data_IF_135924653481
#
_entry.id   IF_135924653481
#
_cell.length_a   1.000
_cell.length_b   1.000
_cell.length_c   1.000
_cell.angle_alpha   90.00
_cell.angle_beta   90.00
_cell.angle_gamma   90.00
#
_symmetry.space_group_name_H-M   'P 1'
#
loop_
_entity.id
_entity.type
_entity.pdbx_description
1 polymer ?
#
# COMPACT_ATOMS: atom_id res chain seq x y z
N UNK A 1 -37.22 -42.97 -21.69
CA UNK A 1 -38.22 -42.83 -20.50
C UNK A 1 -37.81 -42.95 -18.92
N UNK A 2 -38.14 -42.13 -18.26
CA UNK A 2 -38.16 -41.56 -16.49
C UNK A 2 -36.81 -41.21 -16.12
N UNK A 3 -35.76 -40.16 -15.78
CA UNK A 3 -36.75 -39.05 -14.26
C UNK A 3 -36.75 -39.47 -13.21
N UNK A 4 -36.70 -38.44 -12.27
CA UNK A 4 -36.50 -38.68 -10.81
C UNK A 4 -35.24 -39.09 -9.89
N UNK A 5 -34.46 -37.78 -9.18
CA UNK A 5 -35.41 -37.64 -8.18
C UNK A 5 -34.42 -36.48 -7.33
N UNK A 6 -35.55 -35.64 -7.19
CA UNK A 6 -34.83 -33.99 -6.23
C UNK A 6 -34.17 -34.69 -4.71
N UNK A 7 -33.33 -34.44 -4.26
CA UNK A 7 -32.62 -34.14 -3.06
C UNK A 7 -33.16 -32.79 -2.20
N UNK A 8 -34.00 -32.69 -1.58
CA UNK A 8 -34.46 -31.67 -0.78
C UNK A 8 -33.49 -31.86 0.31
N UNK A 9 -33.16 -30.36 1.45
CA UNK A 9 -33.42 -30.30 2.54
C UNK A 9 -32.18 -30.59 3.16
N UNK A 10 -31.74 -29.50 3.72
CA UNK A 10 -31.13 -29.39 5.26
C UNK A 10 -30.75 -27.80 5.02
N UNK A 11 -32.10 -27.41 5.99
CA UNK A 11 -32.29 -26.06 6.67
C UNK A 11 -31.56 -26.36 8.01
N UNK A 12 -30.50 -26.07 8.08
CA UNK A 12 -29.44 -25.42 9.49
C UNK A 12 -30.37 -25.16 10.79
N UNK A 13 -30.77 -25.15 11.44
CA UNK A 13 -31.16 -24.66 12.64
C UNK A 13 -30.11 -23.85 13.62
N UNK A 14 -30.12 -22.82 13.45
CA UNK A 14 -28.99 -21.63 14.19
C UNK A 14 -29.30 -21.45 15.65
N UNK A 15 -29.18 -22.43 16.50
CA UNK A 15 -29.57 -21.93 18.20
C UNK A 15 -28.67 -20.51 18.44
N UNK A 16 -29.57 -20.14 18.86
CA UNK A 16 -28.81 -18.78 19.53
C UNK A 16 -28.79 -18.85 20.87
N UNK A 17 -27.67 -18.52 21.91
CA UNK A 17 -27.39 -18.77 22.77
C UNK A 17 -26.49 -17.06 23.55
N UNK A 18 -27.81 -16.47 23.84
CA UNK A 18 -27.46 -15.21 24.54
C UNK A 18 -27.54 -15.28 25.64
N UNK A 19 -26.53 -15.16 26.80
CA UNK A 19 -26.52 -15.25 28.17
C UNK A 19 -25.49 -13.89 28.36
N UNK A 20 -26.08 -12.75 29.84
CA UNK A 20 -25.86 -11.74 29.81
C UNK A 20 -25.40 -11.19 31.16
N UNK A 21 -24.34 -10.63 31.84
CA UNK A 21 -24.25 -10.09 32.84
C UNK A 21 -23.65 -10.75 34.43
N UNK A 22 -22.55 -10.68 34.33
CA UNK A 22 -22.73 -10.47 36.21
C UNK A 22 -21.79 -9.43 36.48
N UNK A 23 -22.76 -8.62 37.76
CA UNK A 23 -22.43 -7.10 38.04
C UNK A 23 -21.62 -7.03 39.19
N UNK A 24 -20.80 -6.05 39.88
CA UNK A 24 -20.54 -5.65 41.12
C UNK A 24 -19.64 -6.48 41.96
N UNK A 25 -18.46 -5.63 42.25
CA UNK A 25 -17.61 -5.75 43.59
C UNK A 25 -17.06 -4.46 43.34
N UNK A 26 -18.07 -3.33 44.00
CA UNK A 26 -17.27 -1.97 44.51
C UNK A 26 -18.18 -1.94 45.75
N UNK A 27 -17.22 -1.60 46.81
CA UNK A 27 -17.22 -1.68 48.53
C UNK A 27 -16.41 -1.28 49.16
N UNK A 28 -16.50 -0.25 49.46
CA UNK A 28 -15.53 0.99 50.88
C UNK A 28 -15.66 0.14 51.94
N UNK A 29 -14.87 0.40 53.06
CA UNK A 29 -15.95 1.50 54.25
C UNK A 29 -15.34 2.86 54.21
N UNK A 30 -16.22 3.24 54.88
CA UNK A 30 -16.05 4.69 55.92
C UNK A 30 -16.25 4.15 57.23
N UNK A 31 -15.38 5.01 58.25
CA UNK A 31 -15.72 6.16 59.16
C UNK A 31 -14.37 6.66 59.79
N UNK A 32 -14.80 7.78 60.02
CA UNK A 32 -13.93 9.39 60.61
C UNK A 32 -14.45 8.90 62.38
N UNK A 33 -14.19 9.90 63.54
CA UNK A 33 -13.49 11.36 62.97
C UNK A 33 -12.61 11.52 64.46
N UNK A 34 -12.19 13.06 64.11
CA UNK A 34 -11.36 13.84 65.02
C UNK A 34 -10.20 14.21 65.96
N UNK A 35 -9.20 14.61 65.59
CA UNK A 35 -9.23 15.87 66.44
C UNK A 35 -8.03 16.64 66.15
N UNK A 36 -7.62 17.92 65.91
CA UNK A 36 -6.93 18.72 65.34
C UNK A 36 -5.99 19.53 66.68
N UNK A 37 -4.93 20.37 66.94
CA UNK A 37 -4.47 21.24 66.15
C UNK A 37 -2.59 21.67 65.77
N UNK A 38 -1.99 21.86 64.56
CA UNK A 38 -1.12 23.14 65.39
C UNK A 38 0.21 22.39 65.21
N UNK A 39 1.43 22.61 63.91
CA UNK A 39 2.65 22.97 64.12
C UNK A 39 3.25 23.36 62.81
N UNK A 40 3.96 24.03 62.90
CA UNK A 40 5.16 25.11 61.51
C UNK A 40 5.71 24.65 60.80
N UNK A 41 5.80 24.96 60.02
CA UNK A 41 7.51 25.61 59.09
C UNK A 41 7.20 24.97 57.37
N UNK A 42 7.82 26.12 56.84
CA UNK A 42 8.61 26.74 55.96
C UNK A 42 9.44 25.63 55.08
N UNK A 43 9.92 25.71 54.15
CA UNK A 43 10.24 27.16 53.02
C UNK A 43 10.62 26.39 51.85
N UNK A 44 10.70 26.73 50.73
CA UNK A 44 11.64 27.01 49.73
C UNK A 44 10.65 26.46 48.29
N UNK A 45 10.81 27.06 47.10
CA UNK A 45 11.49 28.03 46.24
C UNK A 45 10.64 28.51 45.33
N UNK A 46 10.78 29.34 45.09
CA UNK A 46 9.96 30.69 44.24
C UNK A 46 10.94 30.63 43.20
N UNK A 47 10.54 30.20 41.73
CA UNK A 47 11.53 30.46 40.41
C UNK A 47 10.50 30.31 38.96
N UNK A 48 9.64 31.67 38.72
CA UNK A 48 8.95 31.60 38.08
C UNK A 48 9.98 32.76 37.16
N UNK A 49 10.31 32.62 35.84
CA UNK A 49 10.61 33.08 34.65
C UNK A 49 11.05 32.05 33.42
N UNK A 50 10.87 32.44 32.63
CA UNK A 50 11.38 31.97 31.22
C UNK A 50 10.51 31.14 30.30
N UNK A 51 9.55 30.98 29.92
CA UNK A 51 8.88 30.83 28.20
C UNK A 51 8.06 31.12 27.53
N UNK A 52 8.27 32.50 27.74
CA UNK A 52 7.66 33.24 25.91
C UNK A 52 7.41 32.17 24.95
N UNK A 53 6.45 30.99 25.03
CA UNK A 53 6.64 30.64 22.91
C UNK A 53 6.02 31.28 22.43
N UNK A 54 7.22 31.66 21.49
CA UNK A 54 7.03 32.36 20.26
C UNK A 54 5.92 31.57 20.04
N UNK A 55 4.56 32.27 19.61
CA UNK A 55 3.39 31.62 18.51
C UNK A 55 3.99 32.59 17.32
N UNK A 56 4.86 31.59 16.86
CA UNK A 56 5.26 32.18 14.98
C UNK A 56 3.73 31.15 14.89
N UNK A 57 2.72 32.21 14.58
CA UNK A 57 1.82 32.15 13.16
C UNK A 57 2.01 31.82 12.30
N UNK A 58 2.51 30.51 12.30
CA UNK A 58 2.66 29.63 10.75
C UNK A 58 1.14 30.04 10.13
N UNK A 59 1.25 30.99 9.28
CA UNK A 59 0.25 31.35 7.76
C UNK A 59 -0.03 30.44 7.38
N UNK A 60 -1.05 29.18 8.17
CA UNK A 60 -1.20 28.07 7.07
C UNK A 60 -1.99 28.53 5.57
N UNK A 61 -0.46 28.94 4.69
CA UNK A 61 -1.48 28.60 3.23
C UNK A 61 -1.97 27.50 3.41
N UNK A 62 -3.22 27.68 3.79
CA UNK A 62 -4.68 26.78 3.21
C UNK A 62 -4.23 25.88 1.39
N UNK A 63 -3.47 25.57 1.73
CA UNK A 63 -2.87 24.34 0.23
C UNK A 63 -3.85 24.34 -0.41
N UNK A 64 -4.71 24.58 -1.08
CA UNK A 64 -6.31 23.93 -1.87
C UNK A 64 -5.71 22.75 -2.30
N UNK A 65 -5.91 21.90 -1.69
CA UNK A 65 -5.43 20.18 -2.37
C UNK A 65 -6.25 19.77 -3.65
N UNK A 66 -5.50 19.75 -4.58
CA UNK A 66 -5.74 19.21 -5.99
C UNK A 66 -6.47 18.17 -5.95
N UNK A 67 -8.07 17.52 -5.39
CA UNK A 67 -8.25 16.27 -5.60
C UNK A 67 -8.59 15.61 -7.15
N UNK A 68 -8.05 16.37 -7.93
CA UNK A 68 -8.69 15.88 -9.30
C UNK A 68 -7.60 14.90 -9.92
N UNK A 69 -5.95 15.45 -8.96
CA UNK A 69 -4.78 14.31 -9.55
C UNK A 69 -5.04 12.81 -9.26
N UNK A 70 -5.99 12.45 -8.14
CA UNK A 70 -6.39 11.38 -7.69
C UNK A 70 -7.91 10.80 -7.83
N UNK A 71 -8.86 11.71 -7.53
CA UNK A 71 -9.93 11.42 -7.70
C UNK A 71 -10.69 10.43 -9.57
N UNK A 72 -10.66 9.19 -9.39
CA UNK A 72 -11.42 8.65 -10.34
C UNK A 72 -9.51 8.61 -11.45
N UNK A 73 -8.81 8.93 -11.34
CA UNK A 73 -7.51 8.94 -12.05
C UNK A 73 -6.82 7.67 -11.52
N UNK A 74 -5.37 7.20 -12.86
CA UNK A 74 -4.63 6.62 -12.50
C UNK A 74 -3.47 7.37 -11.97
N UNK A 75 -3.28 7.16 -10.76
CA UNK A 75 -1.97 7.47 -10.11
C UNK A 75 -0.71 7.01 -10.36
N UNK A 76 -0.41 6.17 -11.29
CA UNK A 76 0.95 5.83 -12.12
C UNK A 76 1.01 4.28 -11.90
N UNK A 77 2.49 3.70 -12.31
CA UNK A 77 2.79 2.69 -12.44
C UNK A 77 3.72 2.11 -11.24
N UNK A 78 3.15 0.95 -10.68
CA UNK A 78 3.89 0.37 -9.49
C UNK A 78 4.64 -0.76 -9.41
N UNK A 79 6.33 -0.80 -9.49
CA UNK A 79 6.63 -2.47 -9.45
C UNK A 79 6.20 -3.15 -9.09
N UNK A 80 5.96 -4.59 -9.54
CA UNK A 80 5.52 -5.34 -8.15
C UNK A 80 6.67 -6.12 -7.78
N UNK A 81 6.28 -6.62 -6.33
CA UNK A 81 7.68 -7.91 -5.94
C UNK A 81 7.54 -8.94 -7.13
N UNK A 82 8.32 -10.33 -6.55
CA UNK A 82 7.89 -11.66 -6.80
C UNK A 82 6.87 -12.24 -6.90
N UNK A 83 5.78 -11.68 -5.68
CA UNK A 83 4.70 -12.47 -5.55
C UNK A 83 3.68 -11.63 -6.21
N UNK A 84 3.87 -10.23 -6.79
CA UNK A 84 3.21 -10.14 -7.68
C UNK A 84 2.13 -9.13 -7.00
N UNK A 85 3.06 -8.28 -5.65
CA UNK A 85 1.97 -7.31 -4.78
C UNK A 85 2.96 -5.94 -5.01
N UNK A 86 1.96 -5.09 -4.87
CA UNK A 86 2.66 -3.98 -4.16
C UNK A 86 2.74 -3.19 -3.08
N UNK A 87 3.77 -2.70 -2.55
CA UNK A 87 3.55 -2.34 -0.92
C UNK A 87 2.74 -1.14 -0.59
N UNK A 88 1.59 -1.10 -0.07
CA UNK A 88 0.52 0.31 0.27
C UNK A 88 1.52 1.23 0.35
N UNK A 89 2.76 1.29 1.22
CA UNK A 89 3.68 2.19 1.66
C UNK A 89 4.32 3.11 0.09
N UNK A 90 4.45 2.50 -0.56
CA UNK A 90 4.37 2.90 -2.17
C UNK A 90 3.46 3.63 -2.68
N UNK A 91 2.40 3.21 -2.50
CA UNK A 91 0.65 4.06 -3.34
C UNK A 91 0.29 5.25 -2.37
N UNK A 92 0.56 4.61 -1.07
CA UNK A 92 0.69 5.92 0.15
C UNK A 92 1.73 7.32 -0.37
N UNK A 93 2.86 6.66 -0.37
CA UNK A 93 3.64 8.42 -1.14
C UNK A 93 3.80 8.74 -2.09
N UNK A 94 2.99 7.88 -3.27
CA UNK A 94 3.10 8.52 -4.65
C UNK A 94 1.15 9.00 -4.27
N UNK A 95 0.34 8.78 -3.43
CA UNK A 95 -1.14 9.89 -3.17
C UNK A 95 -0.49 11.35 -2.47
N UNK A 96 0.42 11.05 -1.81
CA UNK A 96 1.09 12.04 -0.68
C UNK A 96 1.79 13.53 -2.12
N UNK A 97 2.67 12.72 -2.65
CA UNK A 97 3.00 13.30 -3.78
C UNK A 97 1.94 14.21 -4.76
N UNK A 98 0.88 13.75 -5.27
CA UNK A 98 0.26 14.08 -6.07
C UNK A 98 -0.66 15.27 -5.39
N UNK A 99 -1.10 15.13 -3.69
CA UNK A 99 -1.69 15.99 -3.46
C UNK A 99 -0.86 17.13 -2.57
N UNK A 100 0.33 16.89 -2.32
CA UNK A 100 1.02 17.79 -1.93
C UNK A 100 0.79 18.08 -0.61
N UNK A 101 1.19 16.63 -0.03
CA UNK A 101 0.84 16.25 1.91
C UNK A 101 1.38 15.04 2.14
N UNK A 102 1.26 15.18 3.67
CA UNK A 102 2.73 13.95 4.24
C UNK A 102 1.31 12.93 4.52
N UNK A 103 2.46 11.73 4.11
CA UNK A 103 1.04 10.30 4.26
C UNK A 103 0.06 10.31 5.58
N UNK A 104 1.02 10.66 6.23
CA UNK A 104 0.09 10.63 7.51
C UNK A 104 -1.18 11.13 7.84
N UNK A 105 -1.35 12.10 6.72
CA UNK A 105 -2.73 12.64 6.21
C UNK A 105 -3.58 11.79 5.62
N UNK A 106 -3.48 10.38 5.28
CA UNK A 106 -4.17 9.45 5.14
C UNK A 106 -4.54 8.17 6.30
N UNK A 107 -5.73 7.71 5.75
CA UNK A 107 -5.71 6.71 6.49
C UNK A 107 -6.67 5.57 5.52
N UNK A 108 -7.04 4.44 6.65
CA UNK A 108 -8.27 3.45 5.53
C UNK A 108 -7.69 3.38 4.15
N UNK A 109 -6.52 3.04 3.82
CA UNK A 109 -5.87 2.50 2.42
C UNK A 109 -6.45 1.27 1.95
N UNK A 110 -7.47 1.30 1.54
CA UNK A 110 -7.65 -0.17 0.78
C UNK A 110 -7.83 -0.37 -0.85
N UNK A 111 -7.13 -1.89 -0.72
CA UNK A 111 -6.38 -1.60 -2.36
C UNK A 111 -7.03 -3.37 -2.61
N UNK A 112 -7.87 -3.25 -4.12
CA UNK A 112 -7.87 -4.12 -4.52
C UNK A 112 -7.22 -4.31 -6.20
N UNK A 113 -6.23 -5.18 -5.25
CA UNK A 113 -5.01 -6.27 -6.15
C UNK A 113 -5.30 -6.88 -7.52
N UNK A 114 -6.81 -6.69 -7.44
CA UNK A 114 -7.42 -7.65 -8.44
C UNK A 114 -7.68 -6.92 -9.51
N UNK A 115 -8.49 -5.82 -9.63
CA UNK A 115 -8.98 -4.68 -10.57
C UNK A 115 -7.97 -3.27 -10.49
N UNK A 116 -6.71 -3.26 -9.64
CA UNK A 116 -5.85 -2.21 -9.44
C UNK A 116 -6.48 -1.07 -9.58
N UNK A 117 -7.82 -1.20 -8.31
CA UNK A 117 -8.03 -0.08 -7.57
C UNK A 117 -7.78 0.20 -6.03
N UNK A 118 -7.79 1.58 -5.95
CA UNK A 118 -7.96 1.63 -4.44
C UNK A 118 -8.56 2.74 -4.07
N UNK A 119 -8.74 2.94 -2.73
CA UNK A 119 -9.59 3.51 -1.98
C UNK A 119 -8.93 4.42 -1.45
N UNK A 120 -8.59 5.72 -0.63
CA UNK A 120 -8.28 6.36 0.63
C UNK A 120 -8.85 7.32 1.17
N UNK A 121 -8.90 7.70 2.59
CA UNK A 121 -9.76 8.57 3.01
C UNK A 121 -8.91 9.80 4.03
N UNK A 122 -9.32 11.40 3.84
CA UNK A 122 -8.15 11.69 4.80
C UNK A 122 -9.05 12.79 5.24
N UNK A 123 -9.23 12.45 6.66
CA UNK A 123 -9.87 12.81 7.92
C UNK A 123 -9.49 14.23 7.92
N UNK A 124 -8.69 14.93 7.78
CA UNK A 124 -8.38 16.50 8.05
C UNK A 124 -9.67 17.04 6.65
N UNK A 125 -9.67 16.55 5.59
CA UNK A 125 -10.55 17.17 4.61
C UNK A 125 -12.18 16.48 5.08
N UNK A 126 -13.00 16.78 5.91
CA UNK A 126 -14.21 16.05 6.19
C UNK A 126 -14.25 14.96 5.79
N UNK A 127 -13.14 14.04 6.31
CA UNK A 127 -13.34 12.46 5.93
C UNK A 127 -13.77 12.58 4.56
N UNK A 128 -12.97 13.60 3.68
CA UNK A 128 -13.27 12.66 2.13
C UNK A 128 -12.43 11.90 2.01
N UNK A 129 -13.09 10.70 1.01
CA UNK A 129 -12.37 9.39 0.52
C UNK A 129 -12.06 9.58 -1.17
N UNK A 130 -10.90 9.25 -1.87
CA UNK A 130 -10.85 9.54 -3.00
C UNK A 130 -10.16 8.29 -3.50
N UNK A 131 -11.14 7.70 -4.69
CA UNK A 131 -10.86 6.65 -5.52
C UNK A 131 -9.83 6.84 -6.76
N UNK A 132 -9.31 5.97 -6.99
CA UNK A 132 -7.89 5.12 -7.49
C UNK A 132 -8.02 4.67 -8.45
N UNK A 133 -7.10 4.44 -9.61
CA UNK A 133 -6.52 3.20 -10.08
C UNK A 133 -5.07 3.65 -10.43
N UNK A 134 -4.31 1.97 -10.61
CA UNK A 134 -2.66 1.82 -10.60
C UNK A 134 -2.51 0.73 -12.02
N UNK A 135 -1.52 0.98 -12.15
CA UNK A 135 -0.81 -0.08 -13.06
C UNK A 135 0.09 -0.93 -12.21
N UNK A 136 0.37 -2.51 -13.03
CA UNK A 136 1.34 -3.39 -11.59
C UNK A 136 1.92 -3.66 -12.89
N UNK A 137 2.58 -2.99 -13.86
CA UNK A 137 4.11 -3.64 -14.94
C UNK A 137 4.93 -3.79 -14.17
N UNK A 138 5.88 -4.36 -14.65
CA UNK A 138 7.52 -4.45 -14.43
C UNK A 138 8.11 -3.79 -15.03
N UNK A 139 8.88 -2.79 -14.76
CA UNK A 139 9.54 -1.84 -15.80
C UNK A 139 11.21 -2.64 -15.97
N UNK A 140 12.05 -3.35 -17.28
CA UNK A 140 12.77 -3.58 -17.20
C UNK A 140 14.08 -2.65 -17.61
N UNK A 141 13.41 -1.35 -17.66
CA UNK A 141 14.25 -0.45 -18.30
C UNK A 141 14.52 -0.59 -19.91
N UNK A 142 15.70 0.08 -19.73
CA UNK A 142 16.73 -0.39 -21.21
C UNK A 142 17.09 -1.56 -21.70
N UNK A 143 16.98 -1.95 -22.59
CA UNK A 143 17.12 -3.49 -23.20
C UNK A 143 18.02 -3.26 -24.95
N UNK A 144 19.28 -3.72 -25.05
CA UNK A 144 19.75 -3.78 -25.86
C UNK A 144 18.71 -4.29 -27.31
N UNK A 145 18.91 -3.89 -28.46
CA UNK A 145 18.71 -4.88 -29.56
C UNK A 145 19.69 -4.58 -30.78
N UNK A 146 19.60 -5.90 -31.64
CA UNK A 146 20.68 -6.01 -32.69
C UNK A 146 19.88 -6.18 -33.98
N UNK A 147 20.22 -5.26 -34.85
CA UNK A 147 19.26 -6.04 -36.39
C UNK A 147 17.79 -6.12 -35.83
N UNK A 148 17.02 -5.46 -35.39
CA UNK A 148 15.91 -5.41 -34.77
C UNK A 148 15.25 -6.73 -34.25
N UNK A 149 16.45 -7.19 -33.08
CA UNK A 149 16.06 -8.89 -32.48
C UNK A 149 16.54 -7.95 -31.01
N UNK A 150 15.73 -8.70 -29.88
CA UNK A 150 15.86 -8.34 -28.62
C UNK A 150 16.44 -10.21 -28.15
N UNK A 151 17.44 -10.06 -27.30
CA UNK A 151 17.97 -11.15 -26.68
C UNK A 151 16.93 -11.82 -25.48
N UNK A 152 16.44 -12.22 -25.54
CA UNK A 152 15.23 -13.36 -24.79
C UNK A 152 15.82 -13.64 -23.17
N UNK A 153 17.22 -13.87 -23.68
CA UNK A 153 18.23 -13.99 -22.42
C UNK A 153 18.65 -12.66 -21.60
N UNK A 154 18.33 -11.22 -22.49
CA UNK A 154 18.46 -10.36 -21.53
C UNK A 154 17.38 -10.47 -21.31
N UNK A 155 16.14 -10.27 -21.76
CA UNK A 155 14.80 -9.71 -21.14
C UNK A 155 15.01 -10.93 -19.71
N UNK A 156 15.14 -12.41 -19.82
CA UNK A 156 15.08 -13.16 -18.84
C UNK A 156 15.91 -12.45 -17.61
N UNK A 157 17.24 -12.12 -18.15
CA UNK A 157 18.31 -11.43 -16.91
C UNK A 157 17.72 -10.24 -15.84
N UNK A 158 16.99 -9.10 -17.07
CA UNK A 158 16.32 -8.37 -16.41
C UNK A 158 15.13 -8.60 -15.25
N UNK A 159 14.49 -9.86 -15.52
CA UNK A 159 12.87 -10.20 -15.31
C UNK A 159 14.05 -10.59 -13.62
N UNK A 160 14.62 -11.57 -14.28
CA UNK A 160 15.67 -12.22 -13.19
C UNK A 160 15.95 -10.90 -11.99
N UNK A 161 16.37 -10.38 -12.12
CA UNK A 161 17.39 -8.85 -11.66
C UNK A 161 15.83 -8.23 -10.52
N UNK A 162 15.25 -8.08 -11.67
CA UNK A 162 14.16 -6.63 -10.74
C UNK A 162 13.20 -7.86 -9.66
N UNK A 163 12.98 -8.85 -9.74
CA UNK A 163 12.21 -9.71 -9.24
C UNK A 163 13.17 -10.96 -7.93
N UNK A 164 14.51 -10.96 -7.92
CA UNK A 164 15.34 -11.66 -7.18
C UNK A 164 15.01 -12.89 -7.31
N UNK A 165 14.57 -13.57 -8.56
CA UNK A 165 14.25 -14.61 -9.24
C UNK A 165 15.19 -15.13 -9.89
N UNK A 166 15.38 -16.47 -9.56
CA UNK A 166 16.47 -17.18 -11.03
C UNK A 166 15.05 -17.52 -11.78
N UNK A 167 16.57 -17.41 -13.56
CA UNK A 167 15.85 -17.16 -14.78
C UNK A 167 15.67 -18.62 -14.89
N UNK A 168 15.32 -19.52 -14.24
CA UNK A 168 14.96 -20.82 -14.57
C UNK A 168 13.49 -21.09 -14.48
N UNK A 169 13.16 -19.87 -13.44
CA UNK A 169 11.71 -19.98 -12.97
C UNK A 169 10.89 -19.30 -13.73
N UNK A 170 11.41 -18.46 -14.96
CA UNK A 170 10.53 -17.42 -15.83
C UNK A 170 10.31 -18.69 -17.51
N UNK A 171 9.44 -18.81 -17.07
CA UNK A 171 8.53 -19.77 -17.74
C UNK A 171 7.19 -18.54 -18.96
N UNK A 172 6.96 -19.63 -20.07
CA UNK A 172 5.66 -18.78 -20.81
C UNK A 172 6.15 -17.36 -21.30
N UNK A 173 7.53 -16.95 -21.06
CA UNK A 173 7.70 -15.86 -21.84
C UNK A 173 7.27 -15.56 -22.92
N UNK A 174 6.63 -14.50 -23.67
CA UNK A 174 6.24 -13.99 -24.85
C UNK A 174 6.63 -12.29 -24.70
N UNK A 175 7.59 -11.78 -25.72
CA UNK A 175 7.95 -10.42 -25.87
C UNK A 175 7.14 -10.09 -27.21
N UNK A 176 6.42 -8.89 -26.81
CA UNK A 176 5.76 -7.85 -28.16
C UNK A 176 7.35 -6.72 -28.64
N UNK A 177 7.94 -6.80 -29.73
CA UNK A 177 8.37 -5.81 -30.06
C UNK A 177 7.59 -4.55 -30.85
N UNK A 178 7.00 -4.74 -30.78
CA UNK A 178 6.19 -3.76 -31.42
C UNK A 178 5.52 -2.32 -30.63
N UNK A 179 4.91 -3.57 -28.99
CA UNK A 179 4.93 -2.65 -27.92
C UNK A 179 6.01 -2.37 -26.74
N UNK A 180 7.36 -2.90 -27.46
CA UNK A 180 8.25 -2.94 -26.07
C UNK A 180 8.06 -3.51 -25.22
N UNK A 181 6.86 -4.91 -25.06
CA UNK A 181 6.34 -5.12 -23.40
C UNK A 181 6.24 -6.83 -24.07
N UNK A 182 5.79 -7.29 -22.62
CA UNK A 182 5.96 -8.86 -22.32
C UNK A 182 4.93 -9.48 -21.33
N UNK A 183 4.80 -10.90 -21.25
CA UNK A 183 4.77 -11.47 -20.69
C UNK A 183 5.42 -12.71 -20.11
N UNK A 184 5.32 -13.11 -18.80
CA UNK A 184 5.58 -14.06 -18.68
C UNK A 184 5.00 -15.27 -16.90
N UNK A 185 5.09 -16.70 -16.83
CA UNK A 185 4.67 -17.41 -15.30
C UNK A 185 6.04 -17.15 -14.81
N UNK A 186 5.94 -17.23 -13.68
CA UNK A 186 6.72 -17.70 -12.76
C UNK A 186 6.52 -18.75 -12.02
N UNK A 187 7.38 -20.05 -12.16
CA UNK A 187 7.43 -21.30 -11.74
C UNK A 187 7.49 -21.49 -10.62
N UNK A 188 8.08 -20.52 -9.64
CA UNK A 188 9.13 -20.78 -8.28
C UNK A 188 7.82 -20.54 -7.11
N UNK A 189 7.99 -21.56 -5.99
CA UNK A 189 6.88 -22.03 -5.87
C UNK A 189 6.04 -21.14 -4.33
N UNK A 190 6.77 -20.23 -4.32
CA UNK A 190 7.18 -18.97 -3.46
C UNK A 190 6.61 -17.87 -4.05
N UNK A 191 6.32 -17.57 -5.46
CA UNK A 191 5.92 -16.88 -6.05
C UNK A 191 4.52 -16.57 -6.83
N UNK A 192 3.98 -15.74 -6.94
CA UNK A 192 2.75 -15.47 -7.60
C UNK A 192 2.76 -16.37 -8.89
N UNK A 193 1.84 -17.25 -8.95
CA UNK A 193 1.87 -18.22 -9.99
C UNK A 193 0.83 -17.54 -11.40
N UNK A 194 0.38 -16.63 -11.22
CA UNK A 194 -0.42 -15.95 -12.38
C UNK A 194 0.72 -15.46 -13.12
N UNK A 195 0.33 -14.79 -14.61
CA UNK A 195 1.11 -13.99 -15.59
C UNK A 195 1.14 -12.75 -14.51
N UNK A 196 2.92 -12.35 -15.42
CA UNK A 196 3.17 -10.87 -15.17
C UNK A 196 3.33 -10.31 -16.49
N UNK A 197 2.82 -8.66 -16.21
CA UNK A 197 3.45 -8.20 -17.45
C UNK A 197 4.35 -7.31 -17.47
N UNK A 198 5.15 -6.71 -18.44
CA UNK A 198 6.23 -6.29 -18.21
C UNK A 198 6.36 -5.50 -19.54
N UNK A 199 6.85 -4.12 -19.14
CA UNK A 199 7.40 -3.26 -20.22
C UNK A 199 8.73 -2.94 -20.42
N UNK A 200 9.55 -2.56 -21.67
CA UNK A 200 11.16 -1.76 -21.30
C UNK A 200 11.03 -0.87 -22.45
N UNK A 201 11.70 -0.04 -22.88
CA UNK A 201 12.56 0.67 -23.44
C UNK A 201 13.46 -0.44 -24.31
N UNK A 202 13.86 0.68 -25.80
CA UNK A 202 14.94 -0.40 -26.44
C UNK A 202 15.94 0.76 -26.56
N UNK A 203 17.21 0.49 -26.90
CA UNK A 203 18.59 0.91 -27.62
C UNK A 203 19.20 0.56 -28.43
N UNK A 204 19.18 0.84 -29.63
CA UNK A 204 19.75 -0.03 -30.74
C UNK A 204 21.51 0.20 -30.48
N UNK A 205 22.22 -1.17 -30.63
CA UNK A 205 23.55 -1.51 -30.49
C UNK A 205 24.30 -1.13 -31.77
N UNK A 206 24.76 0.00 -32.00
CA UNK A 206 26.14 0.73 -32.43
C UNK A 206 26.64 -0.26 -32.81
N UNK A 207 27.13 -0.82 -33.66
CA UNK A 207 27.89 -1.60 -34.09
C UNK A 207 29.56 -0.73 -34.09
N UNK A 208 30.69 -0.84 -33.22
CA UNK A 208 31.47 0.36 -32.88
C UNK A 208 32.48 -1.17 -34.31
N UNK A 209 32.76 -0.63 -35.46
CA UNK A 209 33.43 -1.14 -36.17
C UNK A 209 35.41 -1.30 -35.24
N UNK A 210 35.77 -2.36 -35.54
CA UNK A 210 37.19 -2.06 -34.99
C UNK A 210 37.99 -1.33 -35.62
N UNK A 211 38.30 -0.54 -34.89
CA UNK A 211 39.07 0.45 -36.13
C UNK A 211 40.64 -0.36 -36.22
N UNK A 212 40.65 -0.61 -37.38
CA UNK A 212 42.12 -0.83 -38.23
C UNK A 212 43.06 -0.22 -37.97
#
# INVERSE_FOLDING_TARGET
MKKLLTILGSVGLVATTSVAVIACGDKTPQKTPEHNPNEKKEDKDRMDESTKKDKKEEKKEETKLDFSKVEGQNIGNFQPDNKKTIPQTNIKKRLAELLNVHESNFTNLDIDYTNNKGKVTLPKFDNKTLSFTFTSTLELGEIKFKDQFISLTEVKQKISDSLKIEQQYINELNVDLNKNSGTFISSKPSTFSNKFEFQFSTKEETLTQPKK
#
